data_IF_875994833434
#
_entry.id   IF_875994833434
#
_cell.length_a   1.000
_cell.length_b   1.000
_cell.length_c   1.000
_cell.angle_alpha   90.00
_cell.angle_beta   90.00
_cell.angle_gamma   90.00
#
_symmetry.space_group_name_H-M   'P 1'
#
loop_
_entity.id
_entity.type
_entity.pdbx_description
1 polymer ?
#
# COMPACT_ATOMS: atom_id res chain seq x y z
N UNK A 1 28.48 19.39 -43.97
CA UNK A 1 30.26 20.21 -43.93
C UNK A 1 29.98 21.19 -44.07
N UNK A 2 30.82 22.18 -43.49
CA UNK A 2 30.90 23.99 -43.66
C UNK A 2 30.48 24.42 -42.48
N UNK A 3 30.69 25.48 -42.15
CA UNK A 3 32.53 25.54 -41.31
C UNK A 3 31.81 26.62 -40.46
N UNK A 4 33.57 27.06 -40.06
CA UNK A 4 33.63 27.48 -38.34
C UNK A 4 33.28 28.62 -38.35
N UNK A 5 33.68 29.07 -36.72
CA UNK A 5 33.60 30.16 -36.02
C UNK A 5 33.64 31.51 -36.98
N UNK A 6 32.67 32.62 -35.95
CA UNK A 6 33.09 34.11 -35.70
C UNK A 6 32.72 34.53 -34.10
N UNK A 7 32.97 35.50 -33.43
CA UNK A 7 33.28 35.87 -32.20
C UNK A 7 32.72 37.54 -31.98
N UNK A 8 32.32 37.66 -31.14
CA UNK A 8 32.59 39.34 -30.57
C UNK A 8 31.32 40.64 -31.49
N UNK A 9 30.87 40.71 -31.49
CA UNK A 9 30.67 42.38 -29.98
C UNK A 9 29.44 42.59 -29.90
N UNK A 10 28.61 42.74 -28.31
CA UNK A 10 29.47 44.07 -27.60
C UNK A 10 28.77 45.27 -27.43
N UNK A 11 27.49 45.74 -27.32
CA UNK A 11 27.09 46.70 -26.68
C UNK A 11 26.08 46.77 -25.05
N UNK A 12 26.69 47.01 -24.14
CA UNK A 12 26.41 47.20 -23.41
C UNK A 12 25.68 48.79 -23.02
N UNK A 13 24.31 48.12 -21.79
CA UNK A 13 23.76 49.19 -21.22
C UNK A 13 23.95 48.75 -19.71
N UNK A 14 24.84 49.47 -18.59
CA UNK A 14 24.59 49.35 -17.37
C UNK A 14 23.57 50.45 -17.35
N UNK A 15 22.76 50.27 -15.56
CA UNK A 15 22.93 49.36 -14.31
C UNK A 15 21.55 50.03 -13.01
N UNK A 16 21.48 50.17 -11.79
CA UNK A 16 21.99 49.08 -10.81
C UNK A 16 20.53 49.03 -10.33
N UNK A 17 21.04 47.43 -9.22
CA UNK A 17 19.84 47.82 -7.99
C UNK A 17 19.36 45.83 -7.67
N UNK A 18 20.37 45.37 -7.41
CA UNK A 18 20.17 44.43 -6.14
C UNK A 18 19.38 44.93 -5.11
N UNK A 19 18.86 44.35 -4.04
CA UNK A 19 18.41 43.44 -3.47
C UNK A 19 17.34 42.79 -2.64
N UNK A 20 17.49 41.62 -2.20
CA UNK A 20 16.19 40.79 -2.05
C UNK A 20 14.96 40.69 -1.64
N UNK A 21 13.95 39.88 -1.72
CA UNK A 21 12.78 39.35 -0.91
C UNK A 21 11.44 39.19 -1.37
N UNK A 22 11.17 38.48 -1.96
CA UNK A 22 9.20 38.63 -2.42
C UNK A 22 9.08 37.19 -2.42
N UNK A 23 8.68 36.66 -0.52
CA UNK A 23 7.73 36.13 -0.52
C UNK A 23 6.42 36.71 -1.21
N UNK A 24 5.92 36.59 -1.58
CA UNK A 24 4.34 36.77 -1.89
C UNK A 24 2.83 35.91 -1.24
N UNK A 25 3.01 35.75 -0.15
CA UNK A 25 1.40 35.58 0.52
C UNK A 25 0.67 36.04 -0.49
N UNK A 26 -0.49 35.47 -1.07
CA UNK A 26 -2.15 36.31 -1.21
C UNK A 26 -2.83 34.62 -2.00
N UNK A 27 -3.79 34.08 -1.00
CA UNK A 27 -5.42 34.42 -1.19
C UNK A 27 -5.96 34.06 -0.46
N UNK A 28 -6.49 34.89 0.26
CA UNK A 28 -7.33 34.71 1.04
C UNK A 28 -8.86 34.83 0.47
N UNK A 29 -9.74 34.45 0.90
CA UNK A 29 -11.36 34.50 0.54
C UNK A 29 -12.22 34.25 1.48
N UNK A 30 -12.28 34.84 2.99
CA UNK A 30 -13.74 35.91 2.95
C UNK A 30 -14.97 34.88 3.14
N UNK A 31 -15.18 34.39 4.74
CA UNK A 31 -16.50 35.64 5.09
C UNK A 31 -16.49 35.13 6.80
N UNK A 32 -16.48 36.68 6.96
CA UNK A 32 -16.21 36.37 7.92
C UNK A 32 -18.36 37.40 8.52
N UNK A 33 -18.73 36.21 9.45
CA UNK A 33 -20.31 36.83 9.53
C UNK A 33 -20.00 37.12 11.03
N UNK A 34 -20.34 38.26 11.49
CA UNK A 34 -20.00 39.06 13.27
C UNK A 34 -21.72 39.08 13.77
N UNK A 35 -21.62 38.03 14.73
CA UNK A 35 -23.08 38.04 16.04
C UNK A 35 -22.21 38.21 16.86
N UNK A 36 -22.85 39.51 18.19
CA UNK A 36 -22.29 39.50 19.38
C UNK A 36 -22.91 38.36 20.40
N UNK A 37 -22.43 38.02 21.36
CA UNK A 37 -22.21 37.33 22.63
C UNK A 37 -23.20 37.36 23.35
N UNK A 38 -23.84 36.53 23.52
CA UNK A 38 -25.11 37.12 25.12
C UNK A 38 -24.39 36.78 26.28
N UNK A 39 -23.86 37.53 27.13
CA UNK A 39 -24.16 37.08 28.67
C UNK A 39 -25.19 35.89 29.00
N UNK A 40 -24.87 35.12 29.37
CA UNK A 40 -25.33 33.91 30.50
C UNK A 40 -25.14 33.86 31.51
N UNK A 41 -26.28 34.34 31.96
CA UNK A 41 -26.78 35.09 33.09
C UNK A 41 -26.23 33.49 34.20
N UNK A 42 -25.56 33.41 35.68
CA UNK A 42 -25.77 32.14 36.52
C UNK A 42 -27.02 32.40 37.21
N UNK A 43 -27.87 31.32 36.78
CA UNK A 43 -28.50 31.07 37.96
C UNK A 43 -27.89 29.53 39.15
N UNK A 44 -28.40 30.02 40.34
CA UNK A 44 -27.70 29.07 41.08
C UNK A 44 -28.83 27.43 41.44
N UNK A 45 -29.35 27.60 40.88
CA UNK A 45 -30.23 26.63 40.59
C UNK A 45 -30.30 25.04 39.74
N UNK A 46 -29.40 25.51 39.14
CA UNK A 46 -28.76 24.38 38.53
C UNK A 46 -27.77 23.63 38.82
N UNK A 47 -26.52 24.30 39.74
CA UNK A 47 -25.32 23.83 40.35
C UNK A 47 -25.79 22.82 41.45
N UNK A 48 -27.16 22.76 41.82
CA UNK A 48 -27.86 22.02 43.40
C UNK A 48 -28.45 20.57 42.57
N UNK A 49 -28.46 20.65 40.79
CA UNK A 49 -29.33 19.37 40.79
C UNK A 49 -27.69 18.33 40.51
N UNK A 50 -26.81 18.70 40.31
CA UNK A 50 -25.21 18.15 40.09
C UNK A 50 -24.86 17.24 41.61
N UNK A 51 -25.56 17.66 42.48
CA UNK A 51 -25.30 16.90 43.98
C UNK A 51 -26.10 16.06 44.35
N UNK A 52 -27.09 14.89 43.59
CA UNK A 52 -27.62 13.69 43.67
C UNK A 52 -26.91 12.59 43.13
N UNK A 53 -25.75 11.89 43.34
CA UNK A 53 -25.26 10.84 42.81
C UNK A 53 -26.66 9.93 43.32
N UNK A 54 -27.11 9.54 42.36
CA UNK A 54 -27.73 8.29 42.80
C UNK A 54 -26.71 6.73 43.37
N UNK A 55 -26.28 6.53 44.33
CA UNK A 55 -25.83 5.06 44.68
C UNK A 55 -26.74 4.27 44.45
N UNK A 56 -26.50 3.66 43.14
CA UNK A 56 -27.06 2.60 42.17
C UNK A 56 -25.78 1.81 42.74
N UNK A 57 -26.03 0.92 43.78
CA UNK A 57 -25.25 -0.52 44.30
C UNK A 57 -25.49 -1.19 43.01
N UNK A 58 -25.46 -1.09 41.74
CA UNK A 58 -26.12 -1.98 40.35
C UNK A 58 -24.84 -2.61 40.35
N UNK A 59 -24.62 -4.19 40.65
CA UNK A 59 -23.58 -5.39 40.10
C UNK A 59 -23.13 -4.81 38.97
N UNK A 60 -22.73 -4.11 37.72
CA UNK A 60 -22.10 -3.80 36.64
C UNK A 60 -22.04 -5.50 36.09
N UNK A 61 -22.64 -5.50 35.44
CA UNK A 61 -22.49 -7.15 34.85
C UNK A 61 -21.42 -7.31 33.91
N UNK A 62 -20.25 -7.57 34.29
CA UNK A 62 -18.95 -7.72 33.40
C UNK A 62 -19.61 -8.18 32.15
N UNK A 63 -19.04 -6.77 31.01
CA UNK A 63 -20.13 -7.13 29.54
C UNK A 63 -19.66 -8.64 28.76
N UNK A 64 -20.73 -9.33 28.01
CA UNK A 64 -20.51 -10.27 27.39
C UNK A 64 -19.63 -10.43 26.56
N UNK A 65 -18.64 -11.67 26.89
CA UNK A 65 -17.72 -12.25 26.22
C UNK A 65 -17.78 -12.24 24.73
N UNK A 66 -18.85 -11.47 23.99
CA UNK A 66 -19.45 -11.01 22.22
C UNK A 66 -19.07 -9.45 22.48
N UNK A 67 -19.64 -8.71 23.71
CA UNK A 67 -19.69 -7.36 23.24
C UNK A 67 -17.96 -7.22 23.53
N UNK A 68 -17.69 -7.49 24.68
CA UNK A 68 -16.03 -7.30 24.34
C UNK A 68 -15.53 -8.01 23.06
N UNK A 69 -15.48 -9.19 22.88
CA UNK A 69 -14.76 -9.14 20.87
C UNK A 69 -15.17 -8.29 19.77
N UNK A 70 -16.44 -8.15 20.38
CA UNK A 70 -16.97 -7.05 18.95
C UNK A 70 -16.05 -5.68 19.26
N UNK A 71 -16.71 -5.28 20.57
CA UNK A 71 -15.36 -3.94 20.96
C UNK A 71 -13.82 -4.04 20.47
N UNK A 72 -13.66 -5.79 20.30
CA UNK A 72 -11.71 -5.58 20.05
C UNK A 72 -11.98 -5.67 18.60
N UNK A 73 -12.64 -6.04 17.97
CA UNK A 73 -12.58 -6.03 16.96
C UNK A 73 -12.86 -4.62 15.56
N UNK A 74 -13.43 -3.78 16.64
CA UNK A 74 -13.62 -2.55 15.98
C UNK A 74 -12.55 -1.09 16.54
N UNK A 75 -12.06 -1.81 16.97
CA UNK A 75 -10.75 -0.86 17.65
C UNK A 75 -9.66 -0.65 16.12
N UNK A 76 -9.28 0.58 16.41
CA UNK A 76 -8.12 1.55 15.28
C UNK A 76 -7.09 0.14 15.65
N UNK A 77 -6.06 0.12 14.80
CA UNK A 77 -4.74 -0.84 14.94
C UNK A 77 -3.50 0.24 15.11
N UNK A 78 -2.57 0.19 16.26
CA UNK A 78 -1.36 0.97 15.96
C UNK A 78 -0.61 0.88 15.08
N UNK A 79 -0.87 2.04 13.95
CA UNK A 79 0.29 1.92 13.17
C UNK A 79 1.89 1.92 12.79
N UNK A 80 2.61 1.52 14.55
CA UNK A 80 3.79 2.27 14.49
C UNK A 80 4.53 1.02 14.05
N UNK A 81 4.33 -0.46 13.77
CA UNK A 81 4.68 -1.42 13.28
C UNK A 81 4.37 -1.74 11.89
N UNK A 82 3.17 -0.61 11.75
CA UNK A 82 2.73 -1.33 10.20
C UNK A 82 3.52 -1.01 9.35
N UNK A 83 4.59 -0.94 9.09
CA UNK A 83 5.85 -0.36 7.86
C UNK A 83 6.64 -2.02 7.85
N UNK A 84 6.69 -2.86 8.62
CA UNK A 84 7.12 -4.13 8.55
C UNK A 84 6.02 -5.22 7.54
N UNK A 85 4.70 -4.73 7.93
CA UNK A 85 3.74 -5.54 7.57
C UNK A 85 3.99 -5.39 5.87
N UNK A 86 4.37 -3.68 5.54
CA UNK A 86 4.45 -3.16 4.26
C UNK A 86 5.54 -4.21 3.56
N UNK A 87 6.82 -4.25 3.92
CA UNK A 87 7.97 -4.74 4.10
C UNK A 87 7.38 -6.18 3.66
N UNK A 88 7.08 -7.18 4.49
CA UNK A 88 6.45 -8.67 3.97
C UNK A 88 5.84 -8.56 2.65
N UNK A 89 4.55 -7.58 2.81
CA UNK A 89 3.87 -7.70 1.38
C UNK A 89 4.94 -7.26 -0.09
N UNK A 90 5.51 -6.44 -0.09
CA UNK A 90 6.72 -6.40 -0.94
C UNK A 90 7.84 -7.64 -1.54
N UNK A 91 8.14 -8.25 -0.41
CA UNK A 91 8.58 -9.86 -0.19
C UNK A 91 7.66 -10.52 -1.16
N UNK A 92 6.78 -10.62 -0.93
CA UNK A 92 5.21 -11.42 -1.67
C UNK A 92 4.91 -11.10 -2.36
N UNK A 93 5.34 -9.62 -3.13
CA UNK A 93 4.49 -9.25 -4.21
C UNK A 93 6.17 -9.96 -5.51
N UNK A 94 7.75 -9.41 -4.94
CA UNK A 94 8.27 -10.21 -5.67
C UNK A 94 8.50 -11.93 -5.85
N UNK A 95 7.81 -12.10 -4.94
CA UNK A 95 7.91 -13.76 -4.92
C UNK A 95 6.95 -14.27 -5.85
N UNK A 96 5.47 -13.64 -6.16
CA UNK A 96 4.21 -14.10 -7.15
C UNK A 96 4.50 -13.90 -8.31
N UNK A 97 5.06 -12.31 -8.44
CA UNK A 97 5.44 -11.94 -10.06
C UNK A 97 6.60 -12.61 -10.54
N UNK A 98 7.45 -12.64 -9.98
CA UNK A 98 8.46 -13.78 -10.89
C UNK A 98 8.19 -14.80 -11.05
N UNK A 99 7.57 -15.74 -10.40
CA UNK A 99 6.77 -17.27 -11.09
C UNK A 99 5.76 -17.03 -11.88
N UNK A 100 4.86 -16.06 -11.86
CA UNK A 100 3.72 -15.47 -13.18
C UNK A 100 4.61 -15.30 -14.13
N UNK A 101 5.84 -14.12 -14.29
CA UNK A 101 5.93 -13.67 -14.89
C UNK A 101 6.92 -14.91 -15.89
N UNK A 102 7.21 -15.55 -15.43
CA UNK A 102 7.93 -16.63 -15.97
C UNK A 102 7.66 -17.75 -16.06
N UNK A 103 5.29 -17.94 -15.92
CA UNK A 103 4.94 -19.30 -16.73
C UNK A 103 4.04 -18.56 -17.21
N UNK A 104 3.53 -17.18 -17.27
CA UNK A 104 2.86 -16.74 -18.07
C UNK A 104 3.01 -15.11 -18.78
N UNK A 105 4.16 -15.03 -18.57
CA UNK A 105 4.77 -13.83 -19.16
C UNK A 105 3.56 -12.74 -19.14
N UNK A 106 3.39 -12.38 -17.84
CA UNK A 106 2.75 -11.48 -17.19
C UNK A 106 2.71 -11.09 -15.94
N UNK A 107 2.80 -9.46 -15.10
CA UNK A 107 2.82 -9.54 -14.09
C UNK A 107 1.52 -9.76 -13.52
N UNK A 108 1.34 -10.08 -12.09
CA UNK A 108 0.10 -10.14 -11.47
C UNK A 108 -0.23 -8.42 -10.67
N UNK A 109 0.80 -8.31 -10.17
CA UNK A 109 0.67 -7.03 -9.29
C UNK A 109 1.44 -5.89 -9.80
N UNK A 110 2.21 -5.87 -10.97
CA UNK A 110 3.01 -4.82 -11.91
C UNK A 110 1.99 -4.04 -12.77
N UNK A 111 1.18 -3.14 -12.48
CA UNK A 111 0.35 -2.61 -13.94
C UNK A 111 1.11 -2.38 -15.06
N UNK A 112 2.14 -1.20 -14.69
CA UNK A 112 3.29 -0.68 -15.39
C UNK A 112 3.28 -1.50 -16.52
N UNK A 113 4.13 -2.71 -16.05
CA UNK A 113 4.18 -3.93 -17.17
C UNK A 113 3.27 -4.30 -18.12
N UNK A 114 2.10 -4.38 -17.56
CA UNK A 114 1.12 -4.88 -18.52
C UNK A 114 0.55 -4.31 -19.12
N UNK A 115 0.53 -2.82 -18.63
CA UNK A 115 -0.10 -1.91 -19.56
C UNK A 115 1.00 -1.76 -20.72
N UNK A 116 2.22 -1.77 -21.36
CA UNK A 116 3.49 -1.84 -22.04
C UNK A 116 3.07 -3.26 -22.62
N UNK A 117 3.04 -4.09 -22.28
CA UNK A 117 2.77 -5.54 -23.31
C UNK A 117 0.94 -5.56 -23.57
N UNK A 118 0.44 -4.87 -23.22
CA UNK A 118 -1.04 -4.97 -23.88
C UNK A 118 -0.99 -4.38 -24.89
N UNK A 119 -0.09 -2.79 -24.66
CA UNK A 119 -0.30 -1.98 -25.84
C UNK A 119 0.63 -2.88 -27.17
N UNK A 120 1.67 -3.58 -26.72
CA UNK A 120 2.62 -3.85 -27.65
C UNK A 120 2.01 -4.78 -28.43
N UNK A 121 1.14 -5.75 -27.63
CA UNK A 121 0.56 -7.26 -28.34
C UNK A 121 -0.89 -6.52 -29.19
N UNK A 122 -1.62 -5.36 -28.72
CA UNK A 122 -2.38 -4.65 -29.60
C UNK A 122 -1.64 -4.54 -31.11
N UNK A 123 -0.04 -4.10 -30.72
CA UNK A 123 0.35 -3.55 -32.25
C UNK A 123 1.12 -4.82 -32.39
N UNK A 124 0.94 -5.95 -32.08
CA UNK A 124 1.48 -7.33 -32.55
C UNK A 124 3.20 -7.70 -32.72
N UNK A 125 3.45 -7.18 -31.39
CA UNK A 125 4.98 -6.93 -30.84
C UNK A 125 5.22 -7.56 -29.75
N UNK A 126 6.16 -8.09 -29.23
CA UNK A 126 7.38 -8.39 -30.12
C UNK A 126 6.75 -9.65 -31.10
N UNK A 127 7.41 -10.16 -32.58
CA UNK A 127 6.74 -11.04 -32.99
C UNK A 127 7.20 -12.39 -32.21
N UNK A 128 7.92 -12.41 -31.36
CA UNK A 128 8.08 -13.67 -30.86
C UNK A 128 7.35 -13.92 -29.81
N UNK A 129 6.62 -13.20 -29.46
CA UNK A 129 5.20 -13.90 -28.33
C UNK A 129 3.92 -13.64 -29.67
N UNK A 130 3.57 -14.61 -28.78
CA UNK A 130 1.72 -15.60 -29.40
C UNK A 130 0.76 -14.11 -29.64
N UNK A 131 0.18 -14.06 -30.67
CA UNK A 131 -0.82 -12.77 -30.71
C UNK A 131 -1.75 -12.53 -29.64
N UNK A 132 -2.20 -13.82 -28.97
CA UNK A 132 -3.22 -13.29 -27.97
C UNK A 132 -2.44 -13.18 -26.41
N UNK A 133 -1.10 -12.61 -26.28
CA UNK A 133 -0.02 -12.77 -25.29
C UNK A 133 -1.05 -11.83 -24.02
N UNK A 134 -1.37 -10.16 -24.80
CA UNK A 134 -2.00 -9.42 -24.42
C UNK A 134 -2.84 -9.74 -23.90
N UNK A 135 -4.40 -10.44 -23.79
CA UNK A 135 -5.55 -10.81 -22.91
C UNK A 135 -4.74 -10.93 -21.65
N UNK A 136 -4.05 -11.74 -21.36
CA UNK A 136 -3.41 -11.56 -20.03
C UNK A 136 -2.90 -10.50 -19.19
N UNK A 137 -2.13 -9.93 -19.88
CA UNK A 137 -1.94 -8.33 -19.34
C UNK A 137 -3.13 -7.58 -18.83
N UNK A 138 -4.14 -7.72 -20.30
CA UNK A 138 -5.57 -7.24 -20.16
C UNK A 138 -6.26 -7.66 -19.25
N UNK A 139 -6.74 -8.32 -18.38
CA UNK A 139 -7.23 -9.67 -17.96
C UNK A 139 -6.43 -9.03 -16.07
N UNK A 140 -4.99 -9.13 -15.93
CA UNK A 140 -4.65 -8.34 -14.72
C UNK A 140 -4.87 -6.97 -14.93
N UNK A 141 -4.81 -6.15 -15.55
CA UNK A 141 -5.19 -4.60 -15.58
C UNK A 141 -6.63 -4.43 -15.22
N UNK A 142 -7.36 -5.11 -15.67
CA UNK A 142 -9.02 -5.17 -15.54
C UNK A 142 -9.33 -6.09 -13.75
N UNK A 143 -8.73 -7.12 -13.59
CA UNK A 143 -8.96 -7.28 -12.47
C UNK A 143 -8.60 -6.34 -11.45
N UNK A 144 -7.16 -6.17 -11.43
CA UNK A 144 -6.03 -5.12 -10.20
C UNK A 144 -7.53 -3.93 -10.00
N UNK A 145 -7.92 -3.36 -11.46
CA UNK A 145 -9.10 -2.03 -11.15
C UNK A 145 -10.14 -2.26 -10.17
N UNK A 146 -10.96 -3.71 -10.79
CA UNK A 146 -12.03 -4.40 -10.14
C UNK A 146 -11.61 -4.27 -8.50
N UNK A 147 -10.24 -4.67 -8.34
CA UNK A 147 -10.15 -5.14 -6.82
C UNK A 147 -9.76 -4.06 -6.29
N UNK A 148 -9.25 -2.65 -6.47
CA UNK A 148 -8.98 -1.34 -6.31
C UNK A 148 -10.82 -0.90 -5.82
N UNK A 149 -11.47 -0.78 -6.57
CA UNK A 149 -12.89 -0.72 -6.33
C UNK A 149 -13.21 -1.32 -4.75
N UNK A 150 -13.10 -2.60 -4.81
CA UNK A 150 -13.96 -3.40 -3.71
C UNK A 150 -12.90 -3.17 -2.39
N UNK A 151 -11.62 -3.16 -2.62
CA UNK A 151 -11.24 -2.70 -1.45
C UNK A 151 -11.11 -1.15 -0.58
N UNK A 152 -10.93 -0.43 -1.77
CA UNK A 152 -11.74 0.69 -1.48
C UNK A 152 -12.55 1.19 -0.92
N UNK A 153 -14.06 0.37 -1.62
CA UNK A 153 -15.42 -0.52 -0.82
C UNK A 153 -15.14 -0.53 0.51
N UNK A 154 -14.49 -1.02 0.68
CA UNK A 154 -14.26 -2.22 1.86
C UNK A 154 -13.86 -1.58 2.64
N UNK A 155 -12.57 -0.68 2.68
CA UNK A 155 -12.44 0.03 3.70
C UNK A 155 -12.94 1.70 3.65
N UNK A 156 -14.12 1.94 2.69
CA UNK A 156 -15.11 3.31 3.17
C UNK A 156 -16.33 3.20 3.98
N UNK A 157 -17.00 1.55 3.76
CA UNK A 157 -17.87 1.32 4.19
C UNK A 157 -18.53 1.95 5.72
N UNK A 158 -17.71 1.68 6.49
CA UNK A 158 -18.00 1.74 7.93
C UNK A 158 -17.76 2.96 8.55
N UNK A 159 -16.97 4.60 6.98
CA UNK A 159 -16.79 5.76 7.24
C UNK A 159 -17.76 6.46 6.76
N UNK A 160 -18.44 6.17 5.75
CA UNK A 160 -18.56 6.63 4.95
C UNK A 160 -18.28 6.77 3.02
N UNK A 161 -18.94 6.88 2.08
CA UNK A 161 -18.48 6.55 0.74
C UNK A 161 -18.17 7.62 0.35
N UNK A 162 -18.37 8.86 0.99
CA UNK A 162 -18.19 9.86 0.38
C UNK A 162 -16.56 10.90 0.80
N UNK A 163 -16.19 10.27 1.95
CA UNK A 163 -14.73 9.95 2.41
C UNK A 163 -13.52 9.06 1.72
N UNK A 164 -12.49 10.13 2.04
CA UNK A 164 -11.08 9.19 1.45
C UNK A 164 -11.38 7.92 2.65
N UNK A 165 -10.70 6.60 2.20
CA UNK A 165 -10.59 5.72 3.11
C UNK A 165 -9.78 5.65 4.12
N UNK A 166 -10.84 5.76 5.49
CA UNK A 166 -9.75 6.23 6.71
C UNK A 166 -10.30 5.11 7.89
N UNK A 167 -11.43 4.07 7.87
CA UNK A 167 -11.32 3.03 8.56
C UNK A 167 -10.36 2.51 8.88
N UNK A 168 -9.17 2.78 10.03
CA UNK A 168 -8.07 1.99 10.57
C UNK A 168 -8.57 0.75 11.47
N UNK A 169 -9.72 0.40 11.66
CA UNK A 169 -10.68 -0.81 12.27
C UNK A 169 -9.70 -2.59 12.25
N UNK A 170 -9.70 -3.00 13.37
CA UNK A 170 -8.73 -4.39 12.78
C UNK A 170 -9.74 -5.71 11.98
N UNK A 171 -10.89 -5.30 12.20
CA UNK A 171 -11.83 -5.94 11.78
C UNK A 171 -11.91 -6.42 9.93
N UNK A 172 -11.51 -4.88 9.66
CA UNK A 172 -11.35 -4.40 7.91
C UNK A 172 -10.39 -5.05 7.55
N UNK A 173 -8.83 -4.84 8.42
CA UNK A 173 -7.61 -5.79 8.09
C UNK A 173 -7.80 -7.09 7.88
N UNK A 174 -8.44 -7.72 9.21
CA UNK A 174 -8.49 -9.03 8.96
C UNK A 174 -9.04 -9.52 7.74
N UNK A 175 -10.14 -9.08 7.32
CA UNK A 175 -11.11 -9.26 6.23
C UNK A 175 -10.77 -8.76 4.81
N UNK A 176 -9.54 -8.06 4.89
CA UNK A 176 -9.00 -7.43 3.83
C UNK A 176 -7.83 -8.64 3.33
N UNK A 177 -6.83 -8.60 4.54
CA UNK A 177 -5.92 -9.74 4.36
C UNK A 177 -6.51 -11.33 4.01
N UNK A 178 -7.45 -11.86 4.57
CA UNK A 178 -8.25 -12.84 4.49
C UNK A 178 -8.62 -12.94 3.27
N UNK A 179 -8.94 -12.20 2.45
CA UNK A 179 -9.53 -12.48 1.02
C UNK A 179 -8.11 -12.34 0.08
N UNK A 180 -8.01 -11.94 0.86
CA UNK A 180 -6.47 -11.48 -0.57
C UNK A 180 -5.11 -13.11 -0.13
N UNK A 181 -5.63 -13.96 1.26
CA UNK A 181 -4.97 -15.17 1.36
C UNK A 181 -5.80 -16.19 0.78
N UNK A 182 -6.93 -16.27 0.60
CA UNK A 182 -7.58 -17.31 -0.14
C UNK A 182 -7.64 -16.72 -1.09
N UNK A 183 -7.72 -15.61 -2.01
CA UNK A 183 -7.31 -16.10 -3.49
C UNK A 183 -5.83 -16.60 -4.08
N UNK A 184 -4.84 -15.70 -3.36
CA UNK A 184 -3.86 -16.90 -3.61
C UNK A 184 -3.59 -18.19 -3.21
N UNK A 185 -4.67 -18.81 -1.99
CA UNK A 185 -4.60 -20.07 -2.14
C UNK A 185 -5.47 -20.85 -3.31
N UNK A 186 -6.66 -20.37 -3.52
CA UNK A 186 -7.32 -20.64 -4.82
C UNK A 186 -6.13 -20.85 -5.92
N UNK A 187 -5.79 -19.30 -6.31
CA UNK A 187 -4.30 -19.77 -7.78
C UNK A 187 -3.49 -20.91 -7.01
N UNK A 188 -2.81 -20.85 -5.90
CA UNK A 188 -1.77 -21.89 -5.90
C UNK A 188 -2.43 -23.36 -5.61
N UNK A 189 -3.79 -24.06 -5.73
CA UNK A 189 -4.20 -24.80 -5.59
C UNK A 189 -4.43 -24.91 -7.41
N UNK A 190 -5.29 -24.20 -8.09
CA UNK A 190 -4.80 -24.32 -9.50
C UNK A 190 -3.37 -25.24 -10.62
N UNK A 191 -2.87 -24.37 -9.69
CA UNK A 191 -1.42 -24.64 -9.93
C UNK A 191 -1.16 -26.11 -9.52
N UNK A 192 -1.43 -26.18 -8.28
CA UNK A 192 -1.01 -27.54 -7.78
C UNK A 192 -1.84 -28.82 -8.71
N UNK A 193 -2.75 -28.07 -8.94
CA UNK A 193 -3.74 -29.77 -10.00
C UNK A 193 -3.54 -29.32 -10.98
N UNK A 194 -2.43 -28.75 -11.48
CA UNK A 194 -2.02 -28.73 -12.71
C UNK A 194 -3.11 -28.60 -13.96
N UNK A 195 -4.30 -27.83 -13.08
CA UNK A 195 -5.23 -27.13 -14.49
C UNK A 195 -4.67 -26.16 -15.29
N UNK A 196 -3.33 -25.09 -14.73
CA UNK A 196 -3.24 -23.75 -15.17
C UNK A 196 -1.50 -24.16 -15.62
N UNK A 197 -1.16 -23.66 -16.42
CA UNK A 197 0.62 -23.38 -17.31
C UNK A 197 1.42 -22.87 -15.75
N UNK A 198 2.18 -24.39 -15.46
CA UNK A 198 3.07 -24.05 -14.73
C UNK A 198 4.73 -24.20 -15.20
N UNK A 199 5.19 -24.56 -16.58
CA UNK A 199 6.13 -24.42 -17.16
C UNK A 199 6.73 -23.41 -17.78
N UNK A 200 7.84 -22.84 -17.95
CA UNK A 200 8.94 -21.64 -18.51
C UNK A 200 7.58 -20.82 -19.81
N UNK A 201 7.70 -19.73 -19.95
CA UNK A 201 6.77 -19.34 -20.96
C UNK A 201 8.39 -20.06 -22.38
N UNK A 202 7.47 -20.45 -23.36
CA UNK A 202 7.91 -20.84 -24.66
C UNK A 202 7.69 -19.31 -25.32
N UNK A 203 8.20 -18.97 -25.87
CA UNK A 203 8.36 -18.12 -27.49
C UNK A 203 7.01 -18.50 -28.32
N UNK A 204 6.45 -17.72 -28.85
CA UNK A 204 5.60 -18.37 -29.99
C UNK A 204 4.13 -18.91 -29.71
N UNK A 205 4.27 -19.50 -28.25
CA UNK A 205 3.54 -20.48 -27.94
C UNK A 205 2.81 -19.48 -26.72
N UNK A 206 0.59 -19.78 -26.96
CA UNK A 206 0.13 -19.31 -25.87
C UNK A 206 0.29 -20.30 -24.91
N UNK A 207 0.63 -19.91 -22.86
CA UNK A 207 0.83 -20.50 -22.66
C UNK A 207 -0.67 -20.87 -22.09
N UNK A 208 -1.04 -22.23 -21.89
CA UNK A 208 -2.76 -22.51 -22.03
C UNK A 208 -3.02 -23.66 -21.19
N UNK A 209 -3.64 -23.78 -20.42
CA UNK A 209 -3.58 -24.69 -19.19
C UNK A 209 -3.82 -26.28 -19.30
N UNK A 210 -3.45 -27.28 -18.71
CA UNK A 210 -3.02 -28.87 -18.29
C UNK A 210 -2.14 -29.03 -19.57
N UNK A 211 -1.16 -30.07 -18.82
CA UNK A 211 -0.25 -30.66 -19.81
C UNK A 211 -1.01 -31.96 -20.49
N UNK A 212 -2.25 -32.35 -20.12
CA UNK A 212 -3.59 -33.21 -20.84
C UNK A 212 -3.86 -32.67 -21.90
N UNK A 213 -3.79 -31.21 -22.13
CA UNK A 213 -4.90 -31.36 -23.65
C UNK A 213 -4.21 -30.87 -24.85
N UNK A 214 -3.92 -31.51 -26.13
CA UNK A 214 -3.15 -31.23 -27.42
C UNK A 214 -3.49 -29.85 -27.40
N UNK A 215 -2.53 -29.24 -27.96
CA UNK A 215 -1.72 -27.75 -27.84
C UNK A 215 -2.62 -27.27 -29.51
N UNK A 216 -4.21 -27.75 -30.22
CA UNK A 216 -4.81 -27.25 -30.94
C UNK A 216 -6.27 -26.30 -30.83
N UNK A 217 -6.29 -25.99 -29.49
CA UNK A 217 -7.31 -25.01 -28.91
C UNK A 217 -6.46 -24.41 -27.39
N UNK A 218 -6.27 -22.77 -27.89
CA UNK A 218 -5.93 -21.91 -26.99
C UNK A 218 -7.36 -22.12 -25.59
N UNK A 219 -6.50 -22.67 -24.27
CA UNK A 219 -7.68 -22.85 -23.05
C UNK A 219 -7.26 -21.37 -22.17
N UNK A 220 -7.95 -20.65 -22.03
CA UNK A 220 -7.93 -19.08 -21.30
C UNK A 220 -8.06 -19.51 -19.87
N UNK A 221 -7.81 -20.96 -19.21
CA UNK A 221 -7.56 -21.43 -17.81
C UNK A 221 -6.66 -20.42 -17.26
N UNK A 222 -5.38 -20.15 -17.45
CA UNK A 222 -4.41 -19.04 -17.13
C UNK A 222 -4.93 -17.60 -16.77
N UNK A 223 -6.20 -17.60 -17.59
CA UNK A 223 -6.54 -15.93 -17.50
C UNK A 223 -7.04 -16.34 -15.73
N UNK A 224 -7.70 -17.10 -15.24
CA UNK A 224 -8.44 -17.55 -14.10
C UNK A 224 -7.38 -16.99 -12.65
N UNK A 225 -6.50 -17.53 -12.75
CA UNK A 225 -5.49 -17.47 -11.69
C UNK A 225 -4.34 -16.08 -11.71
N UNK A 226 -4.97 -15.41 -13.00
CA UNK A 226 -4.08 -14.58 -13.20
C UNK A 226 -4.92 -13.11 -12.54
N UNK A 227 -6.06 -13.45 -12.93
CA UNK A 227 -7.27 -12.26 -12.41
C UNK A 227 -7.46 -12.22 -11.19
N UNK A 228 -7.33 -13.26 -9.95
CA UNK A 228 -7.63 -13.36 -8.24
C UNK A 228 -6.17 -13.01 -8.46
N UNK A 229 -4.79 -13.68 -8.98
CA UNK A 229 -3.83 -12.62 -8.09
C UNK A 229 -4.06 -11.54 -8.28
N UNK A 230 -4.21 -10.57 -9.34
CA UNK A 230 -4.66 -9.22 -9.68
C UNK A 230 -5.14 -8.55 -8.49
N UNK A 231 -6.12 -9.10 -8.38
CA UNK A 231 -7.55 -8.55 -7.88
C UNK A 231 -6.67 -8.47 -6.49
N UNK A 232 -6.78 -9.70 -6.06
CA UNK A 232 -6.22 -9.72 -4.23
C UNK A 232 -4.59 -8.51 -4.31
N UNK A 233 -3.87 -8.02 -5.35
CA UNK A 233 -3.09 -7.38 -5.23
C UNK A 233 -3.12 -5.88 -5.02
N UNK A 234 -4.48 -5.80 -5.56
CA UNK A 234 -4.70 -3.76 -5.00
C UNK A 234 -5.32 -3.44 -3.81
N UNK A 235 -5.38 -4.75 -3.19
CA UNK A 235 -5.85 -4.50 -1.75
C UNK A 235 -4.48 -4.50 -0.84
N UNK A 236 -3.24 -5.06 -1.33
CA UNK A 236 -2.41 -4.32 -0.73
C UNK A 236 -1.26 -3.23 -0.83
N UNK A 237 -2.07 -2.36 -2.14
CA UNK A 237 -2.20 -0.94 -2.46
C UNK A 237 -2.67 -0.14 -1.69
N UNK A 238 -4.09 -0.76 -1.91
CA UNK A 238 -5.03 0.20 -0.72
C UNK A 238 -4.78 0.24 0.36
N UNK A 239 -4.11 -0.95 1.11
CA UNK A 239 -3.47 -1.05 2.60
C UNK A 239 -2.25 -0.15 2.91
N UNK A 240 -1.48 0.11 1.31
CA UNK A 240 -0.26 1.27 1.59
C UNK A 240 -0.51 2.40 2.16
N UNK A 241 -1.31 2.99 0.80
CA UNK A 241 -2.50 4.33 1.00
C UNK A 241 -3.17 4.67 2.22
N UNK A 242 -3.79 3.56 2.66
CA UNK A 242 -4.52 3.79 4.60
C UNK A 242 -3.43 4.68 4.62
N UNK A 243 -2.49 3.94 5.06
CA UNK A 243 -1.81 4.26 6.29
C UNK A 243 -0.58 5.11 6.01
N UNK A 244 -0.65 5.93 5.31
CA UNK A 244 -0.07 7.11 4.64
C UNK A 244 1.76 6.92 5.17
N UNK A 245 2.35 5.75 5.55
CA UNK A 245 3.42 4.92 5.68
C UNK A 245 4.36 5.17 4.48
N UNK A 246 3.73 5.64 3.29
CA UNK A 246 4.17 6.00 2.07
C UNK A 246 3.27 7.11 1.38
N UNK A 247 3.94 8.24 1.04
CA UNK A 247 3.26 9.55 0.18
C UNK A 247 2.86 8.87 -0.84
N UNK A 248 3.86 7.66 -1.72
CA UNK A 248 3.78 6.96 -2.91
C UNK A 248 3.05 5.64 -2.95
N UNK A 249 1.64 5.11 -3.77
CA UNK A 249 1.88 3.65 -3.54
C UNK A 249 2.62 2.40 -3.89
N UNK A 250 2.70 1.54 -3.09
CA UNK A 250 3.23 0.48 -3.44
C UNK A 250 3.65 -0.09 -4.20
N UNK A 251 2.79 0.12 -5.45
CA UNK A 251 3.27 -0.77 -6.51
C UNK A 251 4.08 -0.39 -8.07
N UNK A 252 4.42 1.02 -7.68
CA UNK A 252 5.00 2.02 -7.97
C UNK A 252 6.66 1.91 -7.51
N UNK A 253 7.10 1.00 -8.08
CA UNK A 253 8.47 0.37 -7.00
C UNK A 253 9.24 2.21 -8.33
N UNK A 254 9.42 2.48 -9.44
CA UNK A 254 9.79 3.66 -9.50
C UNK A 254 9.75 5.04 -8.71
N UNK A 255 8.37 5.12 -8.36
CA UNK A 255 8.54 6.68 -7.44
C UNK A 255 9.14 6.07 -5.91
N UNK A 256 8.96 4.74 -5.62
CA UNK A 256 9.96 4.41 -4.72
C UNK A 256 11.77 4.88 -4.39
N UNK A 257 12.09 4.18 -5.51
CA UNK A 257 13.39 4.37 -6.36
C UNK A 257 13.63 5.86 -6.23
N UNK A 258 12.60 6.87 -7.09
CA UNK A 258 12.68 7.97 -6.97
C UNK A 258 12.66 9.06 -5.30
N UNK A 259 11.52 8.65 -4.53
CA UNK A 259 11.97 9.25 -3.37
C UNK A 259 13.11 8.66 -2.61
N UNK A 260 13.50 7.59 -2.92
CA UNK A 260 14.63 7.40 -1.88
C UNK A 260 15.88 7.91 -2.63
N UNK A 261 16.03 8.04 -4.17
CA UNK A 261 17.14 8.60 -4.48
C UNK A 261 16.76 10.46 -3.93
N UNK A 262 15.95 10.80 -4.33
CA UNK A 262 15.72 12.52 -3.94
C UNK A 262 16.36 13.21 -3.09
N UNK A 263 15.66 11.56 -1.64
CA UNK A 263 15.47 11.78 -0.18
C UNK A 263 17.02 11.51 0.35
N UNK A 264 17.79 11.03 -0.89
CA UNK A 264 19.74 10.88 -0.28
C UNK A 264 20.62 11.84 -0.14
N UNK A 265 19.86 12.83 -0.60
CA UNK A 265 20.36 14.59 -0.55
C UNK A 265 20.14 15.29 0.82
N UNK A 266 19.00 15.02 1.14
CA UNK A 266 18.45 15.47 2.53
C UNK A 266 19.10 14.62 3.70
N UNK A 267 19.48 13.54 3.66
CA UNK A 267 19.82 12.21 4.22
C UNK A 267 21.44 12.58 4.42
N UNK A 268 22.19 12.79 3.32
CA UNK A 268 23.66 13.61 3.01
C UNK A 268 24.38 14.49 4.26
N UNK A 269 23.50 15.53 4.47
CA UNK A 269 23.02 16.59 5.16
C UNK A 269 22.91 16.22 6.69
N UNK A 270 21.97 15.22 6.54
CA UNK A 270 21.65 14.61 8.24
C UNK A 270 22.86 13.99 8.43
N UNK A 271 23.11 13.27 7.99
CA UNK A 271 24.38 11.98 7.67
C UNK A 271 25.84 12.50 8.40
N UNK A 272 26.32 13.46 7.76
CA UNK A 272 27.44 14.58 7.88
C UNK A 272 27.16 14.99 9.51
N UNK A 273 26.26 15.45 10.30
CA UNK A 273 26.43 15.79 11.36
C UNK A 273 25.93 14.80 12.63
N UNK A 274 25.51 13.56 12.55
CA UNK A 274 24.95 12.44 13.53
C UNK A 274 25.61 11.07 13.23
N UNK A 275 26.60 9.99 14.17
CA UNK A 275 26.67 8.95 13.62
C UNK A 275 26.64 7.87 14.70
N UNK A 276 25.00 7.65 14.51
CA UNK A 276 24.58 6.49 15.05
C UNK A 276 23.93 6.03 14.28
N UNK A 277 24.14 4.58 13.63
CA UNK A 277 23.83 3.92 12.77
C UNK A 277 21.90 3.33 13.62
N UNK A 278 21.86 3.33 15.07
CA UNK A 278 21.14 3.53 15.90
C UNK A 278 19.31 3.81 15.72
N UNK A 279 19.74 5.51 15.64
CA UNK A 279 19.08 6.73 15.57
C UNK A 279 18.51 6.97 13.66
N UNK A 280 19.09 6.19 12.90
CA UNK A 280 18.68 6.03 11.52
C UNK A 280 17.32 4.94 11.19
N UNK A 281 17.05 3.96 12.27
CA UNK A 281 16.53 2.91 12.25
C UNK A 281 15.37 3.38 13.69
N UNK A 282 15.38 4.30 14.05
CA UNK A 282 14.57 4.70 15.64
C UNK A 282 13.61 6.04 15.24
N UNK A 283 14.42 6.95 14.51
CA UNK A 283 14.15 8.62 14.55
C UNK A 283 13.21 8.69 13.07
N UNK A 284 13.25 9.84 12.70
CA UNK A 284 12.69 10.25 11.48
C UNK A 284 12.90 9.58 10.11
N UNK A 285 13.79 9.04 10.05
CA UNK A 285 14.86 8.52 8.71
C UNK A 285 13.97 7.10 8.78
N UNK A 286 13.18 6.29 9.93
CA UNK A 286 12.25 5.72 9.81
C UNK A 286 11.67 5.58 7.84
N UNK A 287 11.01 6.18 7.49
CA UNK A 287 10.66 6.16 6.79
C UNK A 287 11.80 6.03 5.76
N UNK A 288 13.03 6.42 4.98
CA UNK A 288 13.45 5.78 4.43
C UNK A 288 14.08 4.74 4.44
N UNK A 289 14.63 3.71 5.68
CA UNK A 289 14.47 2.53 5.92
C UNK A 289 13.65 1.69 5.31
N UNK A 290 12.53 2.29 5.91
CA UNK A 290 11.38 1.71 5.10
C UNK A 290 11.26 0.84 3.50
N UNK A 291 11.37 2.40 2.91
CA UNK A 291 11.20 2.89 1.56
C UNK A 291 12.25 2.06 0.85
N UNK A 292 13.93 1.67 1.27
CA UNK A 292 14.74 1.08 1.16
C UNK A 292 14.36 -0.37 1.32
N UNK A 293 14.05 -0.93 2.10
CA UNK A 293 14.36 -2.13 2.86
C UNK A 293 12.62 -2.55 2.03
N UNK A 294 11.66 -1.87 1.99
CA UNK A 294 10.62 -2.54 1.05
C UNK A 294 11.42 -2.73 -0.87
N UNK A 295 12.04 -1.85 -1.58
CA UNK A 295 12.92 -2.72 -2.25
C UNK A 295 13.70 -3.61 -2.42
N UNK A 296 14.72 -3.37 -1.60
CA UNK A 296 15.22 -4.75 -1.44
C UNK A 296 14.38 -6.04 -1.37
N UNK A 297 13.07 -5.69 -0.30
CA UNK A 297 12.18 -6.63 0.19
C UNK A 297 11.52 -7.66 -0.80
N UNK A 298 11.25 -6.43 -2.14
CA UNK A 298 10.68 -6.94 -3.51
C UNK A 298 11.86 -7.79 -4.45
N UNK A 299 13.15 -6.76 -4.44
CA UNK A 299 14.03 -7.61 -5.30
C UNK A 299 14.34 -9.12 -4.53
N UNK A 300 14.44 -9.63 -3.34
CA UNK A 300 14.73 -10.64 -2.19
C UNK A 300 13.77 -12.01 -2.98
N UNK A 301 12.45 -11.51 -3.21
CA UNK A 301 11.17 -11.98 -3.07
C UNK A 301 11.59 -12.27 -4.42
N UNK A 302 11.42 -11.67 -5.35
CA UNK A 302 12.01 -12.13 -6.95
C UNK A 302 12.76 -13.38 -6.77
N UNK A 303 14.67 -12.85 -6.41
CA UNK A 303 15.42 -13.71 -6.12
C UNK A 303 14.54 -15.38 -5.40
N UNK A 304 13.79 -15.06 -4.29
CA UNK A 304 13.40 -16.76 -3.85
C UNK A 304 12.43 -17.25 -4.90
N UNK A 305 11.68 -16.52 -5.52
CA UNK A 305 10.72 -16.80 -6.48
C UNK A 305 11.37 -17.56 -7.39
N UNK A 306 12.45 -16.97 -7.93
CA UNK A 306 13.15 -17.18 -9.56
C UNK A 306 13.60 -19.12 -9.12
N UNK A 307 14.41 -18.72 -7.82
CA UNK A 307 15.01 -19.84 -6.98
C UNK A 307 13.99 -21.15 -7.11
N UNK A 308 13.09 -20.74 -6.14
CA UNK A 308 11.88 -21.87 -6.16
C UNK A 308 11.25 -22.21 -6.99
N UNK A 309 11.09 -21.36 -8.15
CA UNK A 309 10.31 -21.65 -9.95
C UNK A 309 11.43 -23.11 -10.20
N UNK A 310 12.64 -23.15 -10.45
CA UNK A 310 13.96 -23.86 -10.89
C UNK A 310 13.83 -25.30 -9.65
N UNK A 311 13.12 -24.96 -8.45
CA UNK A 311 12.96 -26.17 -7.09
C UNK A 311 11.90 -27.26 -7.70
N UNK A 312 12.16 -28.20 -7.51
CA UNK A 312 10.91 -29.53 -7.51
C UNK A 312 9.03 -28.44 -6.86
N UNK A 313 9.41 -27.57 -6.06
CA UNK A 313 8.25 -27.14 -5.79
C UNK A 313 7.88 -25.95 -6.74
N UNK A 314 8.54 -25.64 -7.51
CA UNK A 314 8.15 -25.20 -9.02
C UNK A 314 7.07 -23.47 -8.32
N UNK A 315 6.31 -23.45 -9.40
CA UNK A 315 5.32 -22.07 -9.33
C UNK A 315 4.36 -22.37 -8.14
N UNK A 316 4.18 -23.33 -8.20
CA UNK A 316 2.92 -23.71 -6.63
C UNK A 316 3.45 -24.03 -5.30
N UNK A 317 4.68 -23.93 -5.37
CA UNK A 317 5.49 -23.76 -3.90
C UNK A 317 5.67 -22.06 -3.50
N UNK A 318 6.09 -21.62 -4.22
CA UNK A 318 6.28 -20.04 -4.12
C UNK A 318 4.96 -19.55 -4.06
N UNK A 319 3.72 -19.92 -4.66
CA UNK A 319 2.07 -19.26 -4.17
C UNK A 319 1.52 -20.12 -3.16
N UNK A 320 2.07 -20.93 -2.36
CA UNK A 320 1.79 -21.62 -1.26
C UNK A 320 2.85 -20.97 -0.11
N UNK A 321 4.32 -20.41 -0.15
CA UNK A 321 4.72 -19.81 0.43
C UNK A 321 4.07 -18.62 1.02
N UNK A 322 3.67 -17.71 -0.01
CA UNK A 322 3.44 -16.16 0.05
C UNK A 322 2.17 -15.94 0.07
N UNK A 323 0.88 -17.46 0.25
CA UNK A 323 -0.17 -17.71 0.68
C UNK A 323 0.34 -17.76 2.64
N UNK A 324 1.43 -18.78 2.79
CA UNK A 324 1.86 -18.56 4.28
C UNK A 324 1.68 -17.52 4.95
N UNK A 325 2.44 -16.84 4.04
CA UNK A 325 3.07 -15.67 4.78
C UNK A 325 2.13 -14.41 4.54
N UNK A 326 0.80 -14.51 3.91
CA UNK A 326 -0.42 -13.71 3.67
C UNK A 326 -0.91 -13.92 4.88
N UNK A 327 -1.50 -15.21 4.97
CA UNK A 327 -2.24 -16.36 6.42
C UNK A 327 -1.05 -15.66 7.87
N UNK A 328 0.17 -15.97 7.86
CA UNK A 328 0.88 -14.73 8.87
C UNK A 328 0.84 -13.79 9.51
N UNK A 329 0.32 -13.04 8.40
CA UNK A 329 0.21 -11.57 8.49
C UNK A 329 -1.41 -11.40 8.77
N UNK A 330 -2.15 -11.78 8.39
CA UNK A 330 -3.28 -11.94 8.98
C UNK A 330 -3.90 -12.46 10.29
N UNK A 331 -3.35 -13.24 10.79
CA UNK A 331 -2.93 -13.49 12.30
C UNK A 331 -2.62 -12.96 13.00
N UNK A 332 -1.48 -12.42 12.64
CA UNK A 332 -0.81 -10.81 13.04
C UNK A 332 -1.60 -9.86 13.39
N UNK A 333 -2.54 -9.32 12.89
CA UNK A 333 -3.76 -8.63 12.56
C UNK A 333 -4.83 -9.15 14.26
N UNK A 334 -4.97 -10.06 14.22
CA UNK A 334 -5.90 -10.78 15.32
C UNK A 334 -5.66 -10.73 16.54
N UNK A 335 -3.83 -10.15 16.26
CA UNK A 335 -3.47 -9.78 17.94
C UNK A 335 -2.61 -9.08 18.13
N UNK A 336 -3.06 -7.86 17.22
CA UNK A 336 -2.20 -6.99 17.10
C UNK A 336 -2.75 -5.69 18.39
N UNK A 337 -1.89 -4.30 18.71
CA UNK A 337 -1.97 -3.87 19.38
C UNK A 337 -3.30 -2.66 18.84
N UNK A 338 -3.84 -2.09 19.93
CA UNK A 338 -4.63 -1.37 19.75
C UNK A 338 -3.86 -0.12 19.76
N UNK A 339 -4.20 1.07 19.04
CA UNK A 339 -3.73 2.23 18.99
C UNK A 339 -4.14 3.48 20.30
N UNK A 340 -2.83 3.66 20.80
CA UNK A 340 -3.09 4.22 22.56
C UNK A 340 -3.40 5.63 22.12
N UNK A 341 -4.91 5.86 22.42
CA UNK A 341 -5.53 7.41 22.77
C UNK A 341 -4.38 8.11 23.06
N UNK A 342 -3.96 8.83 23.37
CA UNK A 342 -3.36 10.16 23.81
C UNK A 342 -4.01 10.26 24.97
N UNK A 343 -3.42 9.91 26.14
CA UNK A 343 -4.76 10.41 27.22
C UNK A 343 -4.35 12.55 27.06
N UNK A 344 -5.67 12.42 27.23
CA UNK A 344 -5.67 14.34 27.80
C UNK A 344 -5.65 14.65 29.23
N UNK A 345 -4.47 14.09 29.23
CA UNK A 345 -4.14 14.50 31.04
C UNK A 345 -2.98 15.94 31.00
N UNK A 346 -3.90 16.34 30.16
CA UNK A 346 -3.60 18.47 30.67
C UNK A 346 -3.79 18.02 31.79
N UNK A 347 -3.94 17.99 33.27
CA UNK A 347 -3.90 18.34 34.41
C UNK A 347 -3.40 20.14 34.50
N UNK A 348 -4.23 21.10 34.23
CA UNK A 348 -4.11 22.59 34.59
C UNK A 348 -3.68 22.34 35.99
N UNK A 349 -2.11 22.74 35.83
CA UNK A 349 -1.34 23.21 37.00
C UNK A 349 -2.34 24.37 37.46
N UNK A 350 -2.84 24.74 37.99
CA UNK A 350 -3.48 26.03 38.11
C UNK A 350 -2.31 26.49 39.68
N UNK A 351 -1.33 27.63 38.46
CA UNK A 351 -0.47 28.50 39.50
C UNK A 351 -1.03 29.04 39.92
N UNK A 352 -1.33 29.33 40.92
CA UNK A 352 -2.44 30.15 41.63
C UNK A 352 -2.20 30.28 43.37
N UNK A 353 -1.50 31.29 43.98
CA UNK A 353 -1.51 31.11 45.37
C UNK A 353 -0.03 30.98 45.59
N UNK A 354 0.87 31.48 46.27
CA UNK A 354 0.86 32.82 47.11
C UNK A 354 2.52 33.39 46.44
#
# INVERSE_FOLDING_TARGET
MCDSRLSLDLEKAESPGLSPLQRVDSSRTLTNSTFPTPQQSRDPSVERQKRRRPTMGGHLKSPSVVVKSQRYLYQDLDTSYMGLVVIVCFFISGLIDSVAFNSWNCFVQMQTGNTVFAALGLGGQPKASHDQQYYKSLTSIAAFCHGTLFFSALHRYPTGLSEQPSSRRRVIFIISFSVQTVFIIIAASLVTVNLVSNKPFESGTFSSGSAKNPSKMPNFLDLCPVAILAFQAAGQVTLSRLLAMLDLPTIVLSTLYHDFTADLYSLRTSWRNRTSLQHFFLGPQRRQATRLASILSLFIGGIVGGETYKSKAGMAGALWMAAGLKLAVTMAYVFWRQEKKASDDGDGSDSTTR
#
